data_IF_385304757031
#
_entry.id   IF_385304757031
#
_cell.length_a   1.000
_cell.length_b   1.000
_cell.length_c   1.000
_cell.angle_alpha   90.00
_cell.angle_beta   90.00
_cell.angle_gamma   90.00
#
_symmetry.space_group_name_H-M   'P 1'
#
loop_
_entity.id
_entity.type
_entity.pdbx_description
1 polymer ?
#
# COMPACT_ATOMS: atom_id res chain seq x y z
N UNK A 1 25.98 2.38 45.67
CA UNK A 1 27.31 2.26 44.65
C UNK A 1 26.70 1.32 43.44
N UNK A 2 26.07 0.64 43.84
CA UNK A 2 25.60 -0.26 42.70
C UNK A 2 24.06 -0.42 42.07
N UNK A 3 23.08 1.16 42.94
CA UNK A 3 21.76 1.21 42.47
C UNK A 3 22.68 2.69 41.38
N UNK A 4 23.40 3.47 41.84
CA UNK A 4 23.43 4.26 41.05
C UNK A 4 23.95 4.09 39.58
N UNK A 5 24.80 2.81 39.44
CA UNK A 5 25.58 2.18 38.32
C UNK A 5 23.62 2.15 36.88
N UNK A 6 22.91 1.30 37.85
CA UNK A 6 21.07 0.95 37.40
C UNK A 6 20.62 1.86 36.94
N UNK A 7 20.82 3.06 37.85
CA UNK A 7 19.39 4.85 37.17
C UNK A 7 20.25 5.52 36.53
N UNK A 8 21.69 4.97 36.23
CA UNK A 8 22.29 5.43 35.10
C UNK A 8 22.28 4.84 33.61
N UNK A 9 22.45 3.19 33.86
CA UNK A 9 22.26 3.02 32.91
C UNK A 9 20.51 2.96 32.38
N UNK A 10 19.47 2.84 33.27
CA UNK A 10 18.30 3.28 32.76
C UNK A 10 17.86 4.47 32.08
N UNK A 11 18.77 5.47 32.53
CA UNK A 11 18.36 6.45 32.15
C UNK A 11 19.09 6.74 30.89
N UNK A 12 20.12 6.20 30.07
CA UNK A 12 20.57 6.02 29.00
C UNK A 12 19.81 5.25 27.54
N UNK A 13 19.02 3.90 28.56
CA UNK A 13 18.17 3.47 27.14
C UNK A 13 17.01 4.22 27.49
N UNK A 14 16.13 5.39 28.09
CA UNK A 14 15.31 6.13 28.22
C UNK A 14 15.63 7.67 26.70
N UNK A 15 17.07 7.75 26.55
CA UNK A 15 16.77 8.98 26.26
C UNK A 15 16.59 8.69 24.41
N UNK A 16 17.11 7.41 23.91
CA UNK A 16 17.05 7.19 22.54
C UNK A 16 15.54 6.45 21.75
N UNK A 17 14.70 6.93 22.47
CA UNK A 17 13.34 6.93 21.58
C UNK A 17 13.23 8.50 21.28
N UNK A 18 13.98 9.32 20.92
CA UNK A 18 13.11 9.69 20.06
C UNK A 18 12.80 9.48 18.90
N UNK A 19 11.63 9.00 18.44
CA UNK A 19 11.14 8.54 17.14
C UNK A 19 11.62 9.80 16.46
N UNK A 20 12.25 9.09 15.62
CA UNK A 20 12.63 10.54 14.13
C UNK A 20 11.25 10.38 13.52
N UNK A 21 10.13 10.86 13.62
CA UNK A 21 9.11 11.23 13.05
C UNK A 21 9.55 11.75 11.56
N UNK A 22 9.29 10.58 10.64
CA UNK A 22 9.48 10.82 8.88
C UNK A 22 8.76 12.17 8.87
N UNK A 23 9.04 12.63 7.83
CA UNK A 23 8.52 14.03 7.57
C UNK A 23 8.29 13.46 5.67
N UNK A 24 6.88 13.71 5.21
CA UNK A 24 6.44 13.68 3.97
C UNK A 24 6.68 15.59 3.47
N UNK A 25 7.46 15.50 2.81
CA UNK A 25 7.51 16.68 1.41
C UNK A 25 6.88 16.72 0.63
N UNK A 26 5.53 17.69 0.37
CA UNK A 26 4.92 17.67 -0.69
C UNK A 26 5.22 17.89 -2.35
N UNK A 27 5.61 17.29 -3.31
CA UNK A 27 6.03 17.33 -4.35
C UNK A 27 5.53 18.60 -5.17
N UNK A 28 4.31 19.25 -4.50
CA UNK A 28 3.99 20.08 -5.48
C UNK A 28 4.20 21.44 -4.49
N UNK A 29 4.28 21.86 -3.07
CA UNK A 29 4.17 23.01 -2.59
C UNK A 29 5.47 22.54 -1.68
N UNK A 30 5.89 21.91 -1.56
CA UNK A 30 7.17 22.02 -0.44
C UNK A 30 6.76 21.76 0.89
N UNK A 31 5.74 22.09 1.33
CA UNK A 31 5.58 21.63 2.71
C UNK A 31 5.83 20.35 3.39
N UNK A 32 6.26 20.80 4.36
CA UNK A 32 6.90 18.96 5.37
C UNK A 32 5.69 19.34 5.96
N UNK A 33 5.41 18.05 6.25
CA UNK A 33 4.24 17.25 7.13
C UNK A 33 4.59 16.01 8.02
N UNK A 34 4.52 15.75 8.92
CA UNK A 34 4.26 14.48 9.83
C UNK A 34 3.48 13.57 8.96
N UNK A 35 4.23 12.67 8.62
CA UNK A 35 4.07 11.53 7.87
C UNK A 35 2.34 10.76 8.82
N UNK A 36 2.75 10.55 9.71
CA UNK A 36 1.11 10.19 10.93
C UNK A 36 -0.04 11.02 10.58
N UNK A 37 0.15 12.13 10.46
CA UNK A 37 -0.62 13.38 10.07
C UNK A 37 -1.03 12.94 8.35
N UNK A 38 0.13 12.81 7.38
CA UNK A 38 -0.31 12.67 6.27
C UNK A 38 -1.46 11.43 6.25
N UNK A 39 -0.71 10.58 6.74
CA UNK A 39 -1.79 9.35 6.50
C UNK A 39 -2.57 9.06 7.01
N UNK A 40 -3.09 10.02 8.19
CA UNK A 40 -4.63 10.30 8.81
C UNK A 40 -5.03 11.07 7.61
N UNK A 41 -4.35 12.09 7.45
CA UNK A 41 -5.18 12.85 6.31
C UNK A 41 -5.26 12.52 4.79
N UNK A 42 -5.28 10.98 4.99
CA UNK A 42 -5.97 9.96 3.90
C UNK A 42 -4.93 10.34 2.47
N UNK A 43 -3.23 10.57 2.52
CA UNK A 43 -2.40 10.77 1.90
C UNK A 43 -2.44 12.66 0.90
N UNK A 44 -3.70 13.23 1.54
CA UNK A 44 -3.83 14.51 0.80
C UNK A 44 -3.27 15.70 2.15
N UNK A 45 -2.33 16.04 0.86
CA UNK A 45 -1.40 17.17 1.49
C UNK A 45 -2.41 18.73 2.21
N UNK A 46 -2.25 18.71 3.70
CA UNK A 46 -2.97 19.83 4.28
C UNK A 46 -2.92 21.04 3.51
N UNK A 47 -1.50 21.59 3.03
CA UNK A 47 -1.69 23.21 2.57
C UNK A 47 -1.85 23.29 0.98
N UNK A 48 -1.72 22.10 0.26
CA UNK A 48 -2.25 22.55 -1.04
C UNK A 48 -3.24 21.42 -1.58
N UNK A 49 -3.71 20.71 -0.97
CA UNK A 49 -4.76 19.03 -1.38
C UNK A 49 -4.39 18.05 -2.60
N UNK A 50 -2.78 18.55 -2.25
CA UNK A 50 -2.05 17.62 -3.26
C UNK A 50 -2.38 16.26 -2.92
N UNK A 51 -3.03 15.07 -3.88
CA UNK A 51 -3.66 13.87 -3.65
C UNK A 51 -2.04 12.70 -3.98
N UNK A 52 -1.22 12.08 -3.07
CA UNK A 52 -0.26 11.56 -3.04
C UNK A 52 -1.12 10.15 -3.60
N UNK A 53 -0.28 9.21 -4.23
CA UNK A 53 -0.58 7.57 -5.02
C UNK A 53 -0.63 6.75 -3.54
N UNK A 54 -2.59 6.33 -3.99
CA UNK A 54 -2.99 5.45 -2.13
C UNK A 54 -1.94 4.08 -3.13
N UNK A 55 -1.97 3.17 -2.25
CA UNK A 55 -1.66 1.55 -2.79
C UNK A 55 -3.03 0.98 -2.60
N UNK A 56 -3.00 -0.28 -2.79
CA UNK A 56 -4.58 -0.81 -3.12
C UNK A 56 -5.00 -0.98 -1.89
N UNK A 57 -4.01 -1.50 -0.95
CA UNK A 57 -4.34 -1.97 0.50
C UNK A 57 -5.51 -0.96 0.95
N UNK A 58 -4.20 0.34 0.92
CA UNK A 58 -5.14 1.86 1.43
C UNK A 58 -6.05 1.98 1.05
N UNK A 59 -6.76 1.84 -0.51
CA UNK A 59 -7.86 2.04 -0.92
C UNK A 59 -9.19 1.10 -1.11
N UNK A 60 -8.56 0.37 -0.36
CA UNK A 60 -9.51 -0.76 -0.42
C UNK A 60 -9.84 -0.64 1.46
N UNK A 61 -9.41 -0.10 2.32
CA UNK A 61 -9.26 0.35 3.58
C UNK A 61 -10.38 1.29 3.90
N UNK A 62 -10.23 2.12 2.75
CA UNK A 62 -10.83 3.45 2.86
C UNK A 62 -12.06 3.57 2.37
N UNK A 63 -12.08 2.43 1.54
CA UNK A 63 -13.32 2.29 0.43
C UNK A 63 -14.75 1.19 1.20
N UNK A 64 -13.95 0.15 1.75
CA UNK A 64 -14.96 -0.90 1.91
C UNK A 64 -15.21 -0.70 3.96
N UNK A 65 -16.56 -1.56 3.92
CA UNK A 65 -16.28 -1.65 5.56
C UNK A 65 -15.51 -2.69 6.27
N UNK A 66 -14.90 -1.97 7.65
CA UNK A 66 -13.96 -2.56 8.09
C UNK A 66 -13.87 -4.17 8.73
N UNK A 67 -13.02 -4.57 7.68
CA UNK A 67 -12.88 -6.49 7.93
C UNK A 67 -14.16 -7.38 6.73
N UNK A 68 -14.22 -6.65 5.79
CA UNK A 68 -15.35 -6.91 4.96
C UNK A 68 -14.43 -7.46 4.18
N UNK A 69 -13.12 -7.55 3.53
CA UNK A 69 -12.82 -7.72 2.13
C UNK A 69 -11.96 -8.77 2.39
N UNK A 70 -12.65 -9.80 1.48
CA UNK A 70 -12.20 -11.09 1.12
C UNK A 70 -11.31 -11.19 -0.32
N UNK A 71 -10.19 -11.66 -0.45
CA UNK A 71 -9.49 -11.21 -1.71
C UNK A 71 -10.01 -12.68 -2.68
N UNK A 72 -9.83 -12.53 -3.39
CA UNK A 72 -10.12 -13.62 -4.83
C UNK A 72 -8.84 -13.39 -5.66
N UNK A 73 -8.49 -14.94 -5.86
CA UNK A 73 -7.71 -15.25 -6.57
C UNK A 73 -5.85 -14.73 -6.41
N UNK A 74 -5.74 -14.57 -4.75
CA UNK A 74 -4.27 -14.22 -4.22
C UNK A 74 -3.49 -14.94 -4.45
N UNK A 75 -3.03 -16.15 -5.10
CA UNK A 75 -2.47 -16.31 -5.64
C UNK A 75 -1.67 -15.95 -7.19
N UNK A 76 -2.56 -15.39 -7.96
CA UNK A 76 -2.25 -15.01 -9.52
C UNK A 76 -1.63 -14.40 -9.12
N UNK A 77 -0.28 -14.65 -10.45
CA UNK A 77 0.67 -13.53 -10.82
C UNK A 77 0.53 -13.38 -12.27
N UNK A 78 1.76 -12.36 -12.66
CA UNK A 78 1.44 -12.27 -14.44
C UNK A 78 2.36 -13.05 -14.91
N UNK A 79 1.77 -13.80 -16.03
CA UNK A 79 2.93 -14.96 -16.56
C UNK A 79 3.47 -14.08 -18.11
N UNK A 80 4.82 -14.88 -18.45
CA UNK A 80 5.76 -14.27 -19.43
C UNK A 80 5.24 -14.91 -20.67
N UNK A 81 4.27 -15.34 -21.29
CA UNK A 81 3.74 -16.47 -22.41
C UNK A 81 4.98 -16.12 -23.71
N UNK A 82 5.30 -14.50 -23.94
CA UNK A 82 6.21 -14.83 -24.76
C UNK A 82 7.68 -14.81 -24.47
N UNK A 83 8.27 -14.70 -22.95
CA UNK A 83 9.64 -14.83 -22.58
C UNK A 83 9.80 -13.38 -23.00
N UNK A 84 9.67 -11.96 -22.70
CA UNK A 84 9.82 -10.64 -23.19
C UNK A 84 11.20 -10.67 -22.49
N UNK A 85 12.16 -10.38 -23.06
CA UNK A 85 13.76 -9.90 -22.26
C UNK A 85 13.28 -8.80 -21.39
N UNK A 86 13.78 -9.07 -20.12
CA UNK A 86 13.75 -8.73 -18.80
C UNK A 86 12.32 -8.45 -18.04
N UNK A 87 11.16 -9.17 -18.49
CA UNK A 87 9.63 -8.54 -18.09
C UNK A 87 9.96 -9.61 -16.77
N UNK A 88 10.34 -10.72 -16.91
CA UNK A 88 10.40 -11.58 -15.68
C UNK A 88 10.91 -10.78 -14.68
N UNK A 89 12.22 -10.44 -14.64
CA UNK A 89 13.08 -9.84 -13.86
C UNK A 89 12.39 -8.36 -13.24
N UNK A 90 11.48 -7.56 -14.06
CA UNK A 90 11.08 -6.47 -13.56
C UNK A 90 9.87 -7.22 -12.78
N UNK A 91 8.82 -8.21 -13.14
CA UNK A 91 7.65 -8.45 -12.23
C UNK A 91 8.50 -8.92 -11.48
N UNK A 92 9.78 -9.93 -10.69
CA UNK A 92 9.84 -10.09 -9.38
C UNK A 92 10.27 -9.32 -8.60
N UNK A 93 11.21 -8.21 -9.24
CA UNK A 93 11.60 -6.99 -8.62
C UNK A 93 10.34 -5.93 -7.77
N UNK A 94 9.53 -6.13 -8.42
CA UNK A 94 8.12 -5.23 -8.34
C UNK A 94 7.44 -6.14 -7.15
N UNK A 95 7.10 -6.73 -7.25
CA UNK A 95 6.99 -7.97 -6.19
C UNK A 95 7.46 -8.29 -4.76
N UNK A 96 8.98 -7.80 -4.86
CA UNK A 96 9.80 -7.83 -3.79
C UNK A 96 9.16 -6.64 -3.10
N UNK A 97 9.59 -5.52 -3.93
CA UNK A 97 9.28 -4.02 -3.35
C UNK A 97 7.52 -3.68 -2.82
N UNK A 98 6.76 -4.26 -3.69
CA UNK A 98 5.27 -3.79 -3.35
C UNK A 98 4.94 -4.76 -2.60
N UNK A 99 5.19 -6.36 -2.43
CA UNK A 99 4.39 -7.41 -1.56
C UNK A 99 3.44 -8.11 -2.74
N UNK A 100 2.76 -7.35 -3.91
CA UNK A 100 1.90 -7.80 -4.36
C UNK A 100 2.10 -8.49 -5.69
N UNK A 101 1.67 -9.37 -6.06
CA UNK A 101 1.88 -10.50 -7.11
C UNK A 101 1.38 -10.36 -8.03
N UNK A 102 0.58 -9.09 -8.54
CA UNK A 102 -0.42 -8.58 -9.81
C UNK A 102 -0.02 -6.57 -9.35
N UNK A 103 -0.41 -6.21 -10.15
CA UNK A 103 -1.23 -5.09 -10.33
C UNK A 103 -2.55 -4.69 -9.73
N UNK A 104 -3.20 -5.88 -9.70
CA UNK A 104 -4.62 -6.19 -9.15
C UNK A 104 -4.83 -6.62 -8.63
N UNK A 105 -5.90 -6.05 -7.51
CA UNK A 105 -6.68 -7.10 -6.75
C UNK A 105 -7.91 -7.18 -6.51
N UNK A 106 -8.77 -8.11 -6.39
CA UNK A 106 -10.36 -8.53 -6.79
C UNK A 106 -10.69 -8.84 -5.41
N UNK A 107 -11.84 -9.24 -5.11
CA UNK A 107 -12.38 -9.30 -4.09
C UNK A 107 -13.64 -9.09 -3.56
N UNK A 108 -14.85 -9.54 -2.54
CA UNK A 108 -15.81 -9.58 -2.68
C UNK A 108 -15.81 -8.60 -1.18
N UNK A 109 -16.80 -7.54 -0.69
CA UNK A 109 -16.54 -6.68 0.35
C UNK A 109 -18.14 -6.22 0.44
N UNK A 110 -18.35 -5.46 1.46
CA UNK A 110 -19.69 -4.63 1.97
C UNK A 110 -19.05 -3.03 1.72
N UNK A 111 -19.68 -2.26 1.18
CA UNK A 111 -19.86 -1.16 1.17
C UNK A 111 -20.84 -0.43 2.39
N UNK A 112 -21.15 -0.02 3.11
CA UNK A 112 -22.22 0.54 3.94
C UNK A 112 -23.05 -0.46 3.89
N UNK A 113 -22.78 -2.03 4.32
CA UNK A 113 -23.47 -3.13 4.15
C UNK A 113 -24.28 -4.08 3.09
N UNK A 114 -23.73 -2.77 2.00
CA UNK A 114 -24.36 -3.66 0.61
C UNK A 114 -23.04 -4.92 0.31
N UNK A 115 -23.33 -5.50 -0.34
CA UNK A 115 -22.40 -6.52 -1.03
C UNK A 115 -21.73 -6.19 -2.45
N UNK A 116 -20.88 -6.25 -2.51
CA UNK A 116 -19.93 -5.37 -3.66
C UNK A 116 -18.75 -6.25 -3.55
N UNK A 117 -18.74 -6.81 -5.12
CA UNK A 117 -17.30 -6.83 -5.77
C UNK A 117 -16.85 -6.20 -6.13
N UNK A 118 -15.48 -5.56 -5.68
CA UNK A 118 -14.54 -4.52 -5.71
C UNK A 118 -13.38 -5.50 -6.39
N UNK A 119 -12.61 -4.77 -7.51
CA UNK A 119 -11.37 -3.93 -7.83
C UNK A 119 -10.82 -3.43 -7.45
N UNK A 120 -9.55 -3.26 -7.94
CA UNK A 120 -8.48 -2.31 -7.19
C UNK A 120 -7.43 -2.27 -8.21
N UNK A 121 -6.54 -1.31 -8.70
CA UNK A 121 -5.64 -0.96 -9.13
C UNK A 121 -4.46 -0.26 -8.66
N UNK A 122 -3.29 -1.27 -8.43
CA UNK A 122 -2.14 -0.47 -7.70
C UNK A 122 -1.42 -0.11 -8.53
N UNK A 123 -0.78 1.02 -8.96
CA UNK A 123 0.24 2.08 -9.40
C UNK A 123 1.37 1.49 -9.06
N UNK A 124 1.74 1.51 -8.35
CA UNK A 124 3.16 0.88 -7.66
C UNK A 124 3.47 -0.16 -8.60
N UNK A 125 3.30 -1.12 -8.71
CA UNK A 125 2.97 -2.43 -9.48
C UNK A 125 3.07 -2.11 -11.11
N UNK A 126 3.63 -1.96 -11.97
CA UNK A 126 3.70 -1.64 -13.51
C UNK A 126 2.86 -0.32 -13.96
N UNK A 127 2.43 0.64 -13.32
CA UNK A 127 1.87 1.15 -13.55
C UNK A 127 0.56 0.84 -13.73
N UNK A 128 0.09 0.00 -12.61
CA UNK A 128 -1.29 -0.40 -13.13
C UNK A 128 -1.91 -1.08 -14.92
N UNK A 129 -0.78 -1.34 -14.96
CA UNK A 129 -0.96 -1.48 -16.67
C UNK A 129 -1.78 -3.24 -16.50
N UNK A 130 -2.77 -2.97 -17.15
CA UNK A 130 -3.44 -4.29 -17.93
C UNK A 130 -2.77 -5.61 -18.50
N UNK A 131 -2.71 -6.37 -17.43
CA UNK A 131 -1.86 -7.69 -18.18
C UNK A 131 -3.07 -9.11 -17.98
N UNK A 132 -2.32 -10.23 -18.90
CA UNK A 132 -3.63 -11.16 -18.64
C UNK A 132 -4.29 -11.78 -17.68
N UNK A 133 -3.35 -11.65 -16.00
CA UNK A 133 -3.94 -11.90 -14.73
C UNK A 133 -5.23 -10.37 -14.78
N UNK A 134 -5.15 -9.62 -14.80
CA UNK A 134 -6.43 -8.69 -14.89
C UNK A 134 -7.78 -9.01 -15.95
N UNK A 135 -7.18 -9.80 -17.14
CA UNK A 135 -8.32 -10.28 -17.98
C UNK A 135 -9.05 -11.49 -17.08
N UNK A 136 -8.37 -12.48 -16.83
CA UNK A 136 -8.77 -13.24 -16.24
C UNK A 136 -9.49 -13.42 -15.11
N UNK A 137 -9.00 -12.23 -14.28
CA UNK A 137 -9.60 -11.85 -12.89
C UNK A 137 -10.83 -11.19 -13.55
N UNK A 138 -11.19 -10.27 -14.04
CA UNK A 138 -12.33 -8.98 -14.73
C UNK A 138 -13.13 -10.07 -15.69
N UNK A 139 -12.71 -10.78 -16.09
CA UNK A 139 -13.83 -10.96 -17.35
C UNK A 139 -14.84 -12.10 -16.81
N UNK A 140 -15.46 -12.71 -15.84
CA UNK A 140 -16.09 -13.17 -15.25
C UNK A 140 -17.83 -12.21 -15.01
N UNK A 141 -16.72 -11.16 -14.59
CA UNK A 141 -18.00 -10.23 -14.08
C UNK A 141 -18.95 -9.15 -15.16
N UNK A 142 -18.09 -9.96 -16.46
CA UNK A 142 -19.33 -9.41 -18.15
C UNK A 142 -20.16 -10.20 -18.60
N UNK A 143 -21.07 -11.11 -17.17
CA UNK A 143 -21.90 -11.91 -17.67
C UNK A 143 -23.01 -11.46 -17.19
#
# INVERSE_FOLDING_TARGET
MLEDLFKTVTKRFNDDSAEHETMFKCPRCQHSTPESKFQEANLVCPNCQYHARLTADQRIRLTVDAGSFVEYDAGMTSMDPLVFPGYAKKVESLQAVTGLKEAVLTGECTIQGIRTVLIVMDSHFMMASMGLSLIHISEPTRQ
#
